data_IF_872249974749
#
_entry.id   IF_872249974749
#
_cell.length_a   1.000
_cell.length_b   1.000
_cell.length_c   1.000
_cell.angle_alpha   90.00
_cell.angle_beta   90.00
_cell.angle_gamma   90.00
#
_symmetry.space_group_name_H-M   'P 1'
#
loop_
_entity.id
_entity.type
_entity.pdbx_description
1 polymer ?
#
# COMPACT_ATOMS: atom_id res chain seq x y z
N UNK A 1 -20.74 1.06 15.54
CA UNK A 1 -19.93 1.87 15.49
C UNK A 1 -18.97 1.20 14.62
N UNK A 2 -18.27 1.79 13.27
CA UNK A 2 -16.95 1.09 13.34
C UNK A 2 -16.17 1.11 13.70
N UNK A 3 -15.34 0.09 13.80
CA UNK A 3 -13.96 -0.02 14.59
C UNK A 3 -13.23 0.32 13.31
N UNK A 4 -11.52 0.47 14.05
CA UNK A 4 -10.61 0.46 12.79
C UNK A 4 -9.79 -0.92 13.78
N UNK A 5 -8.95 -1.62 12.68
CA UNK A 5 -7.57 -2.36 12.71
C UNK A 5 -6.60 -1.51 12.30
N UNK A 6 -5.73 -1.46 13.02
CA UNK A 6 -4.02 -1.00 12.23
C UNK A 6 -3.47 -2.17 12.18
N UNK A 7 -2.87 -2.67 11.19
CA UNK A 7 -2.18 -3.26 10.88
C UNK A 7 -0.76 -2.79 9.82
N UNK A 8 0.28 -2.96 10.55
CA UNK A 8 1.87 -3.09 10.68
C UNK A 8 2.59 -3.99 10.23
N UNK A 9 3.34 -4.06 9.22
CA UNK A 9 4.80 -4.81 8.69
C UNK A 9 5.72 -4.66 8.70
N UNK A 10 6.45 -5.19 10.04
CA UNK A 10 7.98 -4.95 10.22
C UNK A 10 8.82 -5.93 9.74
N UNK A 11 10.26 -5.32 9.37
CA UNK A 11 11.48 -5.93 9.06
C UNK A 11 12.62 -5.44 9.00
N UNK A 12 13.45 -5.58 10.11
CA UNK A 12 15.00 -5.18 10.53
C UNK A 12 14.71 -3.68 10.90
N UNK A 13 13.83 -3.47 11.50
CA UNK A 13 13.30 -1.45 12.00
C UNK A 13 12.98 -1.27 13.13
N UNK A 14 13.58 -2.54 13.96
CA UNK A 14 12.71 -2.45 15.65
C UNK A 14 12.85 -0.80 16.19
N UNK A 15 13.95 -0.01 16.06
CA UNK A 15 13.88 1.42 16.18
C UNK A 15 12.49 2.21 15.75
N UNK A 16 12.40 1.98 13.94
CA UNK A 16 11.14 3.04 14.03
C UNK A 16 9.84 2.57 13.98
N UNK A 17 9.86 1.11 14.52
CA UNK A 17 8.48 0.02 14.93
C UNK A 17 7.99 1.21 16.30
N UNK A 18 9.08 1.00 17.28
CA UNK A 18 8.79 1.25 18.71
C UNK A 18 8.67 3.14 18.41
N UNK A 19 9.10 3.92 17.83
CA UNK A 19 8.79 5.06 17.16
C UNK A 19 7.21 5.37 16.72
N UNK A 20 6.44 4.69 16.15
CA UNK A 20 5.35 4.50 15.42
C UNK A 20 4.53 3.92 16.56
N UNK A 21 4.69 2.94 17.51
CA UNK A 21 3.88 2.62 18.58
C UNK A 21 3.71 3.57 19.10
N UNK A 22 4.71 4.63 19.61
CA UNK A 22 4.47 5.88 21.04
C UNK A 22 3.51 6.78 20.28
N UNK A 23 3.70 7.12 18.74
CA UNK A 23 3.02 7.53 18.09
C UNK A 23 0.81 7.59 18.50
N UNK A 24 0.99 5.68 18.22
CA UNK A 24 -0.26 5.20 18.05
C UNK A 24 -0.42 5.55 19.80
N UNK A 25 -0.55 5.32 20.72
CA UNK A 25 -0.40 5.22 22.10
C UNK A 25 -1.32 6.83 22.06
N UNK A 26 -0.53 7.92 21.65
CA UNK A 26 -1.12 8.98 21.96
C UNK A 26 -1.91 9.74 20.88
N UNK A 27 -2.91 8.99 20.87
CA UNK A 27 -4.14 9.25 19.83
C UNK A 27 -5.35 8.93 20.57
N UNK A 28 -5.97 10.36 19.48
CA UNK A 28 -7.00 10.55 20.82
C UNK A 28 -8.37 9.75 20.33
N UNK A 29 -9.53 9.58 20.53
CA UNK A 29 -10.64 8.87 20.09
C UNK A 29 -10.23 6.84 20.34
N UNK A 30 -9.55 6.78 21.02
CA UNK A 30 -8.91 5.33 21.09
C UNK A 30 -9.77 3.86 21.08
N UNK A 31 -11.22 4.07 21.48
CA UNK A 31 -12.63 3.30 21.55
C UNK A 31 -12.89 3.66 20.36
N UNK A 32 -12.34 4.25 18.85
CA UNK A 32 -12.56 3.58 18.04
C UNK A 32 -11.43 2.72 17.10
N UNK A 33 -10.17 2.46 17.82
CA UNK A 33 -9.70 1.77 17.57
C UNK A 33 -9.67 -0.14 18.30
N UNK A 34 -9.88 -1.17 17.63
CA UNK A 34 -10.47 -2.42 17.68
C UNK A 34 -8.86 -3.33 18.16
N UNK A 35 -7.71 -2.93 17.61
CA UNK A 35 -6.82 -3.11 17.48
C UNK A 35 -5.48 -2.69 16.84
N UNK A 36 -4.14 -3.03 17.30
CA UNK A 36 -3.24 -3.02 16.52
C UNK A 36 -2.18 -4.51 16.16
N UNK A 37 -2.18 -4.98 15.22
CA UNK A 37 -1.65 -5.72 14.87
C UNK A 37 0.13 -5.36 14.29
N UNK A 38 0.94 -5.94 14.90
CA UNK A 38 2.40 -5.64 13.96
C UNK A 38 2.60 -6.90 13.94
N UNK A 39 2.56 -7.32 12.68
CA UNK A 39 3.70 -8.39 12.17
C UNK A 39 4.67 -8.27 12.04
N UNK A 40 5.96 -8.77 12.49
CA UNK A 40 7.43 -9.41 12.93
C UNK A 40 7.72 -10.26 11.77
N UNK A 41 7.87 -9.00 10.61
CA UNK A 41 7.82 -10.14 8.99
C UNK A 41 9.57 -11.04 9.49
N UNK A 42 9.83 -11.77 10.37
CA UNK A 42 11.01 -12.62 10.66
C UNK A 42 12.40 -11.19 10.37
N UNK A 43 12.60 -10.79 11.28
CA UNK A 43 13.44 -9.85 11.20
C UNK A 43 14.68 -10.31 12.14
N UNK A 44 15.65 -9.97 11.98
CA UNK A 44 17.28 -10.29 12.96
C UNK A 44 17.68 -9.54 13.61
N UNK A 45 16.83 -8.38 13.14
CA UNK A 45 17.49 -7.58 14.80
C UNK A 45 16.54 -7.75 16.10
N UNK A 46 16.89 -7.01 16.86
CA UNK A 46 16.25 -7.04 18.28
C UNK A 46 14.86 -6.30 18.67
N UNK A 47 14.24 -6.83 18.97
CA UNK A 47 12.50 -6.51 18.84
C UNK A 47 12.10 -6.59 20.17
N UNK A 48 13.04 -6.95 21.29
CA UNK A 48 12.62 -6.61 22.68
C UNK A 48 12.06 -5.47 23.23
N UNK A 49 12.36 -4.45 23.01
CA UNK A 49 12.28 -3.05 23.08
C UNK A 49 10.57 -3.17 22.57
N UNK A 50 10.06 -3.56 21.39
CA UNK A 50 9.00 -3.39 21.27
C UNK A 50 7.92 -4.65 21.91
N UNK A 51 8.67 -5.75 21.78
CA UNK A 51 7.53 -6.59 22.98
C UNK A 51 7.66 -6.06 23.88
N UNK A 52 8.68 -5.13 25.24
CA UNK A 52 7.88 -4.78 26.33
C UNK A 52 7.25 -3.57 26.13
N UNK A 53 7.52 -2.85 25.12
CA UNK A 53 6.80 -1.56 25.25
C UNK A 53 4.76 -2.21 24.77
N UNK A 54 4.86 -3.23 23.81
CA UNK A 54 3.51 -3.62 24.37
C UNK A 54 2.98 -4.35 25.33
N UNK A 55 3.73 -4.97 26.69
CA UNK A 55 3.90 -5.64 27.32
C UNK A 55 3.20 -4.41 28.47
N UNK A 56 3.56 -3.16 28.04
CA UNK A 56 3.21 -2.15 29.36
C UNK A 56 1.96 -1.28 29.15
N UNK A 57 2.01 -1.53 27.62
CA UNK A 57 1.18 -0.85 27.56
C UNK A 57 -0.58 -1.31 26.59
N UNK A 58 -1.23 -1.75 27.71
CA UNK A 58 -2.58 -2.25 27.87
C UNK A 58 -3.76 -1.78 27.62
N UNK A 59 -3.78 -0.48 27.83
CA UNK A 59 -5.08 0.09 27.38
C UNK A 59 -5.56 0.09 25.90
N UNK A 60 -4.43 -0.42 25.06
CA UNK A 60 -4.70 -0.94 23.21
C UNK A 60 -4.57 -2.09 23.30
N UNK A 61 -5.36 -2.84 22.73
CA UNK A 61 -5.14 -4.20 21.95
C UNK A 61 -3.72 -4.70 20.83
N UNK A 62 -2.77 -4.37 22.22
CA UNK A 62 -1.70 -4.48 20.30
C UNK A 62 -1.77 -6.13 20.45
N UNK A 63 -1.27 -6.85 19.41
CA UNK A 63 -0.97 -8.55 19.33
C UNK A 63 -0.03 -7.99 18.22
N UNK A 64 1.30 -8.48 18.96
CA UNK A 64 2.55 -9.20 17.92
C UNK A 64 2.90 -9.82 17.44
N UNK A 65 3.00 -10.56 16.23
CA UNK A 65 3.07 -11.40 15.59
C UNK A 65 3.94 -11.95 14.78
N UNK A 66 4.67 -13.07 15.14
CA UNK A 66 5.88 -13.70 14.49
C UNK A 66 6.01 -14.57 13.14
N UNK A 67 5.83 -13.89 11.90
CA UNK A 67 6.22 -14.71 11.03
C UNK A 67 6.92 -15.76 10.55
N UNK A 68 6.51 -16.88 10.43
CA UNK A 68 7.37 -18.58 10.17
C UNK A 68 8.73 -17.96 9.43
N UNK A 69 8.72 -16.58 8.09
CA UNK A 69 10.07 -16.66 7.33
C UNK A 69 9.44 -14.96 7.10
N UNK A 70 10.53 -14.23 5.80
CA UNK A 70 10.24 -13.27 5.11
C UNK A 70 9.31 -13.24 4.69
N UNK A 71 7.92 -13.35 4.43
CA UNK A 71 6.98 -13.32 3.55
C UNK A 71 6.82 -12.54 2.53
N UNK A 72 7.37 -11.06 2.60
CA UNK A 72 7.35 -9.87 1.57
C UNK A 72 6.26 -8.90 2.43
N UNK A 73 6.31 -8.12 1.36
CA UNK A 73 5.41 -6.92 1.72
C UNK A 73 3.89 -7.41 1.24
N UNK A 74 3.38 -8.35 0.23
CA UNK A 74 2.27 -8.78 0.07
C UNK A 74 1.40 -9.85 1.13
N UNK A 75 2.25 -10.74 0.95
CA UNK A 75 2.01 -11.93 1.99
C UNK A 75 2.14 -11.76 3.11
N UNK A 76 2.68 -10.80 3.43
CA UNK A 76 2.81 -10.47 4.87
C UNK A 76 1.79 -9.46 5.45
N UNK A 77 0.77 -8.84 4.64
CA UNK A 77 -0.39 -8.02 4.83
C UNK A 77 -1.04 -9.07 4.85
N UNK A 78 -1.68 -9.71 4.14
CA UNK A 78 -2.20 -10.81 3.86
C UNK A 78 -2.44 -12.22 5.31
N UNK A 79 -1.01 -12.02 5.94
CA UNK A 79 -0.57 -12.80 7.09
C UNK A 79 -1.37 -12.51 7.88
N UNK A 80 -0.94 -10.90 8.21
CA UNK A 80 -1.87 -9.99 9.10
C UNK A 80 -3.20 -9.34 9.51
N UNK A 81 -3.44 -9.63 8.22
CA UNK A 81 -5.19 -9.11 8.06
C UNK A 81 -6.26 -10.52 8.54
N UNK A 82 -5.29 -11.67 8.20
CA UNK A 82 -6.18 -12.80 8.86
C UNK A 82 -6.61 -12.53 10.73
N UNK A 83 -5.65 -11.80 11.31
CA UNK A 83 -6.00 -11.69 12.93
C UNK A 83 -6.76 -10.22 13.36
N UNK A 84 -7.26 -9.41 11.92
CA UNK A 84 -7.76 -8.52 12.07
C UNK A 84 -9.21 -8.71 12.00
N UNK A 85 -10.17 -7.58 13.12
CA UNK A 85 -11.27 -8.10 13.65
C UNK A 85 -12.49 -6.47 13.08
N UNK A 86 -11.63 -5.34 12.91
CA UNK A 86 -12.23 -4.26 12.91
C UNK A 86 -12.94 -4.35 11.49
N UNK A 87 -13.93 -3.17 11.10
CA UNK A 87 -14.89 -2.82 10.25
C UNK A 87 -14.05 -1.77 8.95
N UNK A 88 -12.42 -1.62 8.99
CA UNK A 88 -12.24 -0.46 9.01
C UNK A 88 -10.42 -1.29 8.56
N UNK A 89 -9.68 -1.76 8.18
CA UNK A 89 -8.12 -1.95 8.01
C UNK A 89 -7.21 -1.17 7.35
N UNK A 90 -6.75 -0.06 8.62
CA UNK A 90 -5.47 1.31 8.62
C UNK A 90 -4.50 -0.27 8.34
N UNK A 91 -3.67 0.14 7.36
CA UNK A 91 -1.98 -0.09 6.90
C UNK A 91 -1.12 0.71 6.75
N UNK A 92 -0.16 0.46 7.89
CA UNK A 92 0.81 1.47 7.88
C UNK A 92 2.29 0.55 7.50
N UNK A 93 3.38 1.79 6.99
CA UNK A 93 4.74 0.87 6.97
C UNK A 93 5.18 1.11 8.54
N UNK A 94 6.13 0.62 8.63
CA UNK A 94 7.24 0.91 10.09
C UNK A 94 7.76 2.00 10.08
N UNK A 95 7.93 2.32 9.15
CA UNK A 95 8.81 3.71 9.18
C UNK A 95 7.91 4.94 8.73
N UNK A 96 6.85 5.06 9.37
CA UNK A 96 5.54 6.33 9.18
C UNK A 96 5.60 6.39 10.34
N UNK A 97 5.08 8.19 11.23
CA UNK A 97 5.29 8.73 12.29
C UNK A 97 3.70 9.15 11.61
N UNK A 98 2.70 9.16 13.06
CA UNK A 98 1.42 10.25 12.79
C UNK A 98 1.52 11.26 13.90
N UNK A 99 1.73 12.42 13.41
CA UNK A 99 1.67 13.98 14.22
C UNK A 99 0.18 14.00 14.41
N UNK A 100 -0.94 13.93 13.77
CA UNK A 100 -2.29 14.12 14.15
C UNK A 100 -3.19 13.10 15.35
N UNK A 101 -2.97 13.59 16.07
CA UNK A 101 -3.56 12.96 17.21
C UNK A 101 -5.00 12.24 16.48
N UNK A 102 -5.50 13.32 16.05
CA UNK A 102 -7.09 13.03 15.67
C UNK A 102 -7.64 12.15 14.58
N UNK A 103 -6.80 11.33 13.92
CA UNK A 103 -6.62 10.77 12.99
C UNK A 103 -7.67 9.72 12.64
N UNK A 104 -7.98 8.83 13.85
CA UNK A 104 -9.03 7.54 13.93
C UNK A 104 -10.20 8.20 13.28
N UNK A 105 -10.77 9.32 13.98
CA UNK A 105 -12.22 9.74 13.68
C UNK A 105 -12.28 10.24 12.45
N UNK A 106 -10.63 10.96 11.38
CA UNK A 106 -10.98 11.01 10.21
C UNK A 106 -10.92 10.12 9.58
N UNK A 107 -10.12 9.27 9.58
CA UNK A 107 -10.69 7.44 8.91
C UNK A 107 -11.51 7.42 8.66
N UNK A 108 -12.94 7.07 9.66
CA UNK A 108 -13.93 7.09 9.75
C UNK A 108 -14.85 8.00 8.94
N UNK A 109 -14.61 9.27 9.35
CA UNK A 109 -15.14 10.09 8.64
C UNK A 109 -14.91 9.87 7.37
N UNK A 110 -14.02 9.69 6.61
CA UNK A 110 -13.95 9.33 5.38
C UNK A 110 -14.61 8.77 4.56
N UNK A 111 -15.22 7.40 5.19
CA UNK A 111 -15.77 6.67 4.89
C UNK A 111 -17.11 6.78 5.06
N UNK A 112 -17.34 7.49 5.82
CA UNK A 112 -19.17 7.74 5.84
C UNK A 112 -19.62 9.05 5.01
N UNK A 113 -18.72 10.07 4.55
CA UNK A 113 -19.03 10.65 3.49
C UNK A 113 -19.98 10.21 2.54
N UNK A 114 -20.85 10.45 1.48
CA UNK A 114 -21.49 10.02 0.31
C UNK A 114 -20.95 9.95 -0.60
N UNK A 115 -21.19 8.69 -1.41
CA UNK A 115 -20.51 8.56 -2.33
C UNK A 115 -21.54 8.76 -3.88
N UNK A 116 -21.24 9.61 -5.34
CA UNK A 116 -22.29 9.42 -5.99
C UNK A 116 -22.44 8.34 -6.62
N UNK A 117 -21.76 7.33 -7.36
CA UNK A 117 -21.70 6.41 -8.19
C UNK A 117 -21.22 5.14 -7.89
N UNK A 118 -20.12 5.24 -6.55
CA UNK A 118 -19.79 4.09 -6.43
C UNK A 118 -19.46 3.80 -4.74
N UNK A 119 -19.61 2.79 -4.21
CA UNK A 119 -19.76 2.66 -2.66
C UNK A 119 -17.59 2.43 -2.82
N UNK A 120 -17.28 3.48 -1.39
CA UNK A 120 -16.04 3.99 -1.17
C UNK A 120 -15.66 2.38 -0.43
N UNK A 121 -14.28 2.14 -1.03
CA UNK A 121 -13.68 0.65 -0.82
C UNK A 121 -12.26 0.81 -0.13
N UNK A 122 -11.64 2.25 -0.69
CA UNK A 122 -10.17 2.08 0.17
C UNK A 122 -10.27 3.44 0.07
N UNK A 123 -9.55 4.36 1.24
CA UNK A 123 -8.44 5.50 0.95
C UNK A 123 -7.21 5.77 0.85
N UNK A 124 -6.62 6.48 0.24
CA UNK A 124 -4.94 6.43 0.38
C UNK A 124 -5.02 8.28 0.84
N UNK A 125 -3.74 7.96 2.08
CA UNK A 125 -3.88 9.01 2.83
C UNK A 125 -2.69 10.34 1.70
N UNK A 126 -2.68 11.64 3.12
CA UNK A 126 -1.39 12.71 2.27
C UNK A 126 -0.47 12.13 2.74
N UNK A 127 0.99 11.41 2.05
CA UNK A 127 1.86 11.39 2.19
C UNK A 127 2.96 12.79 2.43
N UNK A 128 3.80 12.64 3.56
CA UNK A 128 4.69 14.02 4.01
C UNK A 128 5.90 13.47 3.67
N UNK A 129 6.90 13.86 3.47
CA UNK A 129 8.58 13.42 3.96
C UNK A 129 8.70 13.74 5.44
N UNK A 130 9.39 13.03 6.19
CA UNK A 130 9.53 13.32 7.53
C UNK A 130 10.46 14.23 7.98
N UNK A 131 11.68 14.34 6.90
CA UNK A 131 12.47 15.33 7.05
C UNK A 131 12.72 16.90 7.22
N UNK A 132 11.24 16.63 5.52
CA UNK A 132 11.21 18.52 5.78
C UNK A 132 9.76 18.79 5.73
N UNK A 133 8.66 17.86 5.95
CA UNK A 133 6.97 17.92 5.65
C UNK A 133 7.03 18.47 4.20
N UNK A 134 7.54 18.61 3.10
CA UNK A 134 7.09 18.54 1.60
C UNK A 134 6.18 17.01 1.44
N UNK A 135 5.10 17.19 0.55
CA UNK A 135 4.48 16.44 -0.10
C UNK A 135 5.39 15.28 -0.71
N UNK A 136 5.00 13.89 -0.67
CA UNK A 136 5.90 12.91 -1.24
C UNK A 136 5.05 12.26 -2.58
N UNK A 137 6.18 13.02 -3.38
CA UNK A 137 5.40 12.34 -5.36
C UNK A 137 5.36 11.20 -5.39
N UNK A 138 6.08 10.10 -4.63
CA UNK A 138 5.80 9.00 -5.20
C UNK A 138 4.75 8.00 -4.46
N UNK A 139 4.34 8.45 -3.71
CA UNK A 139 2.89 8.38 -2.73
C UNK A 139 1.73 9.01 -3.14
N UNK A 140 1.86 10.35 -4.41
CA UNK A 140 0.67 10.78 -4.43
C UNK A 140 -0.03 9.86 -5.20
N UNK A 141 -1.25 9.44 -5.17
CA UNK A 141 -1.95 8.55 -6.16
C UNK A 141 -2.40 9.54 -7.66
N UNK A 142 -1.93 10.25 -8.00
CA UNK A 142 -2.36 10.87 -9.26
C UNK A 142 -1.24 11.25 -10.66
N UNK A 143 -1.26 10.98 -11.27
CA UNK A 143 -0.50 11.06 -12.39
C UNK A 143 0.12 12.60 -12.40
N UNK A 144 -1.04 13.49 -12.19
CA UNK A 144 -0.68 14.95 -12.68
C UNK A 144 -0.77 15.46 -11.43
N UNK A 145 0.51 15.42 -10.60
CA UNK A 145 0.83 15.94 -8.95
C UNK A 145 0.54 17.39 -8.90
N UNK A 146 0.78 18.46 -9.90
CA UNK A 146 0.54 19.57 -10.07
C UNK A 146 -0.58 20.02 -9.97
N UNK A 147 -1.77 19.56 -10.61
CA UNK A 147 -3.13 19.92 -10.85
C UNK A 147 -3.72 19.80 -9.20
N UNK A 148 -3.29 18.48 -9.24
CA UNK A 148 -4.11 17.96 -7.91
C UNK A 148 -3.73 17.76 -6.35
N UNK A 149 -2.32 18.57 -6.53
CA UNK A 149 -1.75 18.27 -5.29
C UNK A 149 -2.08 19.10 -3.79
N UNK A 150 -3.22 20.17 -3.99
CA UNK A 150 -3.86 20.98 -3.69
C UNK A 150 -5.12 20.66 -3.26
N UNK A 151 -6.05 19.31 -3.72
CA UNK A 151 -7.08 19.40 -3.96
C UNK A 151 -7.57 18.87 -2.64
N UNK A 152 -8.39 19.00 -1.84
CA UNK A 152 -8.36 18.05 -0.13
C UNK A 152 -9.15 16.92 -0.75
N UNK A 153 -9.65 16.44 -1.51
CA UNK A 153 -10.11 15.29 -1.76
C UNK A 153 -10.39 14.75 -3.30
N UNK A 154 -9.99 13.68 -3.91
CA UNK A 154 -10.52 13.25 -5.45
C UNK A 154 -10.83 11.66 -5.53
N UNK A 155 -11.49 11.23 -6.12
CA UNK A 155 -11.83 9.88 -6.87
C UNK A 155 -10.11 9.15 -7.58
N UNK A 156 -9.50 8.10 -7.07
CA UNK A 156 -8.59 8.06 -7.91
C UNK A 156 -8.10 6.29 -8.70
N UNK A 157 -7.45 6.03 -8.87
CA UNK A 157 -7.43 4.75 -9.49
C UNK A 157 -6.32 3.38 -8.03
N UNK A 158 -5.61 4.35 -7.40
CA UNK A 158 -4.86 3.23 -6.79
C UNK A 158 -4.52 4.17 -5.37
N UNK A 159 -4.13 3.56 -4.69
CA UNK A 159 -3.57 4.13 -3.31
C UNK A 159 -1.60 4.15 -2.64
N UNK A 160 -1.31 4.79 -2.02
CA UNK A 160 -0.22 5.04 -1.29
C UNK A 160 0.05 3.81 -0.75
N UNK A 161 1.41 3.03 -0.91
CA UNK A 161 1.77 1.34 -0.18
C UNK A 161 1.42 1.48 0.84
N UNK A 162 2.32 2.60 1.72
CA UNK A 162 3.43 3.27 2.97
C UNK A 162 1.50 3.42 3.64
N UNK A 163 0.69 3.98 3.36
CA UNK A 163 -0.40 4.31 4.29
C UNK A 163 -2.09 4.29 3.50
N UNK A 164 -2.59 3.72 4.14
CA UNK A 164 -3.92 3.39 3.65
C UNK A 164 -4.90 2.91 4.43
N UNK A 165 -6.34 3.03 4.31
CA UNK A 165 -7.34 2.32 4.94
C UNK A 165 -8.17 1.52 3.71
N UNK A 166 -8.82 0.40 3.89
CA UNK A 166 -9.72 -0.55 3.14
C UNK A 166 -10.71 -1.04 4.35
N UNK A 167 -12.10 -1.00 4.00
CA UNK A 167 -13.25 -1.19 4.30
C UNK A 167 -12.76 -3.01 4.33
N UNK A 168 -13.35 -4.07 5.48
CA UNK A 168 -13.50 -4.92 5.32
C UNK A 168 -14.13 -5.73 4.31
N UNK A 169 -15.26 -5.05 4.59
CA UNK A 169 -16.61 -6.13 2.92
C UNK A 169 -15.63 -5.49 1.64
N UNK A 170 -14.78 -4.38 1.33
CA UNK A 170 -14.08 -4.01 0.22
C UNK A 170 -13.30 -5.52 0.37
N UNK A 171 -12.20 -5.54 1.17
CA UNK A 171 -11.52 -6.63 1.19
C UNK A 171 -11.65 -8.05 1.15
N UNK A 172 -12.64 -8.18 1.74
CA UNK A 172 -13.23 -9.51 1.52
C UNK A 172 -13.74 -9.83 0.17
N UNK A 173 -14.72 -8.92 -0.68
CA UNK A 173 -14.91 -9.03 -1.84
C UNK A 173 -13.84 -9.07 -3.16
N UNK A 174 -12.95 -8.36 -3.06
CA UNK A 174 -12.12 -8.23 -3.72
C UNK A 174 -10.82 -9.19 -3.56
N UNK A 175 -10.73 -9.99 -2.19
CA UNK A 175 -9.73 -11.22 -2.02
C UNK A 175 -8.30 -10.87 -1.64
N UNK A 176 -7.12 -11.38 -1.11
CA UNK A 176 -5.97 -11.12 -0.55
C UNK A 176 -4.99 -10.10 -1.85
N UNK A 177 -4.05 -9.33 -1.56
CA UNK A 177 -2.84 -9.06 -2.25
C UNK A 177 -2.15 -10.34 -3.12
N UNK A 178 -1.45 -9.92 -3.87
CA UNK A 178 -1.02 -10.94 -5.28
C UNK A 178 -0.37 -11.64 -4.17
N UNK A 179 -0.16 -13.17 -3.89
CA UNK A 179 1.01 -13.89 -3.30
C UNK A 179 2.36 -14.06 -4.14
N UNK A 180 2.33 -14.19 -5.37
CA UNK A 180 3.68 -14.03 -5.99
C UNK A 180 3.91 -12.21 -5.99
N UNK A 181 3.95 -11.51 -5.66
CA UNK A 181 4.41 -9.87 -5.24
C UNK A 181 5.22 -9.90 -4.31
N UNK A 182 6.51 -10.29 -4.30
CA UNK A 182 7.38 -10.33 -3.23
C UNK A 182 7.73 -8.47 -2.80
N UNK A 183 7.67 -7.75 -3.43
CA UNK A 183 8.00 -6.18 -2.89
C UNK A 183 7.38 -5.52 -4.40
N UNK A 184 6.05 -4.33 -3.86
CA UNK A 184 5.99 -3.21 -4.71
C UNK A 184 4.77 -4.06 -6.06
N UNK A 185 4.24 -2.81 -6.02
CA UNK A 185 2.84 -3.15 -6.86
C UNK A 185 2.02 -3.65 -6.46
N UNK A 186 1.82 -4.70 -5.15
CA UNK A 186 0.58 -4.99 -4.69
C UNK A 186 -0.54 -4.15 -4.49
N UNK A 187 -0.41 -2.87 -4.32
CA UNK A 187 -1.14 -2.01 -4.54
C UNK A 187 -2.27 -1.97 -5.41
N UNK A 188 -1.53 -2.13 -6.72
CA UNK A 188 -1.88 -1.71 -8.01
C UNK A 188 -2.67 -2.35 -8.07
N UNK A 189 -3.01 -4.36 -8.24
CA UNK A 189 -3.27 -5.12 -8.24
C UNK A 189 -4.57 -5.24 -7.47
N UNK A 190 -4.73 -4.94 -6.26
CA UNK A 190 -5.56 -4.84 -5.83
C UNK A 190 -7.03 -3.59 -6.29
N UNK A 191 -6.32 -2.71 -6.27
CA UNK A 191 -7.02 -1.60 -6.73
C UNK A 191 -7.48 -2.09 -7.94
N UNK A 192 -7.05 -2.60 -8.89
CA UNK A 192 -7.51 -2.80 -10.33
C UNK A 192 -8.81 -4.02 -10.16
N UNK A 193 -8.41 -4.84 -9.19
CA UNK A 193 -9.77 -6.03 -8.88
C UNK A 193 -10.96 -5.14 -7.84
N UNK A 194 -10.21 -4.48 -7.27
CA UNK A 194 -11.16 -3.65 -6.33
C UNK A 194 -12.55 -2.64 -7.22
N UNK A 195 -11.61 -2.07 -8.30
CA UNK A 195 -12.18 -0.95 -8.85
C UNK A 195 -13.69 -1.92 -9.92
N UNK A 196 -13.18 -3.27 -10.37
CA UNK A 196 -13.73 -3.99 -10.75
C UNK A 196 -15.05 -5.15 -10.31
N UNK A 197 -14.88 -4.74 -9.03
CA UNK A 197 -16.22 -4.99 -8.19
C UNK A 197 -16.95 -3.82 -7.46
N UNK A 198 -17.13 -2.52 -8.10
CA UNK A 198 -18.02 -2.08 -8.19
C UNK A 198 -17.37 -0.49 -7.25
N UNK A 199 -15.80 -1.06 -6.59
CA UNK A 199 -16.12 0.22 -5.58
C UNK A 199 -15.47 1.57 -5.96
N UNK A 200 -14.67 2.19 -5.25
CA UNK A 200 -14.10 3.93 -5.64
C UNK A 200 -12.90 3.62 -4.86
N UNK A 201 -11.93 4.10 -4.85
CA UNK A 201 -10.93 4.76 -4.21
C UNK A 201 -11.09 6.15 -4.29
N UNK A 202 -10.56 6.95 -2.96
CA UNK A 202 -10.77 8.39 -2.97
C UNK A 202 -9.12 8.39 -2.30
N UNK A 203 -8.58 9.95 -2.52
CA UNK A 203 -7.19 10.49 -2.00
C UNK A 203 -8.01 11.41 -0.67
N UNK A 204 -7.44 11.21 0.29
CA UNK A 204 -8.54 12.38 1.33
C UNK A 204 -7.30 12.93 2.02
N UNK A 205 -6.82 14.12 1.74
CA UNK A 205 -5.97 15.00 1.98
C UNK A 205 -5.91 15.46 3.61
N UNK A 206 -7.13 15.73 4.51
CA UNK A 206 -7.71 15.61 5.72
C UNK A 206 -6.59 14.28 6.78
N UNK A 207 -6.09 13.39 5.86
CA UNK A 207 -5.30 12.32 6.42
C UNK A 207 -4.16 12.42 6.27
N UNK A 208 -3.21 12.24 7.12
CA UNK A 208 -1.78 13.16 6.73
C UNK A 208 -1.17 11.90 8.26
N UNK A 209 0.34 11.58 6.62
CA UNK A 209 1.25 10.40 7.64
C UNK A 209 2.62 10.98 7.08
N UNK A 210 3.71 11.10 8.14
CA UNK A 210 4.97 11.69 7.58
C UNK A 210 5.54 10.24 7.50
N UNK A 211 6.05 9.84 6.16
CA UNK A 211 6.64 8.77 5.87
C UNK A 211 8.72 9.09 5.88
N UNK A 212 9.63 8.47 6.53
CA UNK A 212 10.78 8.64 6.77
C UNK A 212 11.37 7.81 5.56
N UNK A 213 11.05 7.61 4.66
CA UNK A 213 11.59 6.16 3.44
C UNK A 213 12.75 5.45 4.35
N UNK A 214 12.77 4.76 5.60
CA UNK A 214 14.17 4.23 6.04
C UNK A 214 15.06 3.69 5.11
N UNK A 215 16.25 3.87 4.97
CA UNK A 215 17.00 2.52 4.27
C UNK A 215 16.81 0.99 4.75
N UNK A 216 16.30 0.77 5.83
CA UNK A 216 16.61 -0.64 6.94
C UNK A 216 15.65 -1.30 6.14
N UNK A 217 16.44 -2.74 6.32
CA UNK A 217 15.27 -3.56 5.80
C UNK A 217 14.87 -3.72 4.40
N UNK A 218 15.49 -2.96 3.44
CA UNK A 218 15.47 -2.70 2.01
C UNK A 218 16.20 -3.80 1.36
N UNK A 219 15.61 -4.46 0.20
CA UNK A 219 16.39 -4.52 -1.04
C UNK A 219 17.12 -3.86 -1.98
N UNK A 220 18.75 -4.03 -2.52
CA UNK A 220 19.21 -3.19 -2.98
C UNK A 220 18.26 -3.05 -4.33
N UNK A 221 18.67 -1.44 -4.84
CA UNK A 221 17.88 -0.53 -5.15
C UNK A 221 17.26 -1.25 -6.91
N UNK A 222 18.51 -1.71 -7.61
CA UNK A 222 18.34 -2.71 -8.64
C UNK A 222 17.39 -3.89 -8.97
N UNK A 223 17.64 -4.88 -7.53
CA UNK A 223 16.76 -5.71 -7.50
C UNK A 223 15.08 -5.61 -7.10
N UNK A 224 14.77 -3.89 -6.38
CA UNK A 224 14.06 -3.28 -5.77
C UNK A 224 13.03 -3.17 -7.43
N UNK A 225 14.11 -2.00 -8.08
CA UNK A 225 13.25 -1.51 -9.25
C UNK A 225 12.76 -2.72 -9.93
N UNK A 226 13.23 -3.61 -10.53
CA UNK A 226 13.05 -4.90 -11.10
C UNK A 226 12.35 -5.59 -10.81
N UNK A 227 11.53 -6.07 -9.78
CA UNK A 227 10.46 -6.37 -8.95
C UNK A 227 9.61 -5.68 -9.72
N UNK A 228 9.61 -4.79 -8.83
CA UNK A 228 8.19 -3.20 -9.53
C UNK A 228 8.12 -3.02 -10.70
N UNK A 229 9.05 -3.16 -11.72
CA UNK A 229 8.83 -3.04 -12.84
C UNK A 229 8.25 -4.63 -13.88
N UNK A 230 8.61 -5.87 -13.31
CA UNK A 230 8.02 -7.16 -13.56
C UNK A 230 6.38 -7.23 -13.20
N UNK A 231 6.14 -6.62 -11.63
CA UNK A 231 4.88 -6.57 -11.24
C UNK A 231 4.12 -6.05 -11.45
N UNK A 232 4.29 -4.45 -11.99
CA UNK A 232 3.80 -3.42 -12.70
C UNK A 232 3.59 -3.99 -14.40
N UNK A 233 3.96 -4.87 -15.09
CA UNK A 233 4.13 -5.63 -16.66
C UNK A 233 3.18 -6.89 -15.92
N UNK A 234 2.93 -7.13 -15.13
CA UNK A 234 2.04 -8.16 -14.77
C UNK A 234 0.56 -7.84 -14.71
N UNK A 235 0.74 -6.68 -13.82
CA UNK A 235 -0.45 -6.15 -13.80
C UNK A 235 -1.29 -6.14 -15.01
N UNK A 236 -0.51 -4.97 -15.76
CA UNK A 236 -1.13 -4.82 -17.26
C UNK A 236 -1.39 -6.10 -17.82
N UNK A 237 -0.59 -6.73 -17.84
CA UNK A 237 -1.10 -8.12 -18.63
C UNK A 237 -2.41 -8.80 -17.85
N UNK A 238 -2.63 -8.83 -16.42
CA UNK A 238 -3.69 -9.42 -16.02
C UNK A 238 -4.82 -8.44 -16.51
N UNK A 239 -4.76 -7.21 -16.02
CA UNK A 239 -5.85 -6.73 -16.12
C UNK A 239 -6.38 -5.49 -17.07
N UNK A 240 -5.25 -5.59 -17.85
CA UNK A 240 -5.94 -4.17 -19.46
C UNK A 240 -5.63 -4.87 -20.70
N UNK A 241 -6.19 -4.10 -21.65
CA UNK A 241 -5.53 -4.65 -23.06
C UNK A 241 -4.21 -4.94 -23.30
N UNK A 242 -3.88 -5.75 -24.23
CA UNK A 242 -2.26 -5.88 -23.95
C UNK A 242 -1.90 -5.16 -24.40
N UNK A 243 -2.28 -4.29 -25.67
CA UNK A 243 -1.29 -2.95 -25.69
C UNK A 243 -0.99 -2.17 -24.21
N UNK A 244 -1.66 -2.77 -23.40
CA UNK A 244 -0.26 -1.92 -22.31
C UNK A 244 0.23 -2.29 -21.39
N UNK A 245 0.27 -3.72 -21.42
CA UNK A 245 1.37 -5.01 -21.24
C UNK A 245 2.77 -4.54 -22.26
N UNK A 246 2.71 -4.49 -23.24
CA UNK A 246 4.04 -4.00 -24.16
C UNK A 246 4.61 -2.36 -23.72
N UNK A 247 3.72 -1.52 -23.74
CA UNK A 247 3.74 -0.32 -23.33
C UNK A 247 4.48 -0.24 -22.13
N UNK A 248 4.13 -0.90 -20.96
CA UNK A 248 4.37 -0.62 -19.91
C UNK A 248 5.77 -1.87 -19.35
N UNK A 249 6.03 -2.80 -20.52
CA UNK A 249 7.33 -3.35 -20.42
C UNK A 249 8.37 -2.91 -21.17
N UNK A 250 8.20 -2.10 -22.21
CA UNK A 250 8.97 -1.26 -22.75
C UNK A 250 9.59 0.48 -21.63
N UNK A 251 8.55 1.04 -21.50
CA UNK A 251 8.76 2.00 -20.86
C UNK A 251 9.39 1.73 -19.63
N UNK A 252 8.94 0.82 -18.93
CA UNK A 252 9.48 0.44 -17.60
C UNK A 252 11.01 0.28 -18.23
N UNK A 253 11.53 -0.74 -18.81
CA UNK A 253 12.65 -1.12 -18.74
C UNK A 253 13.82 -0.23 -19.16
N UNK A 254 13.23 1.34 -20.11
CA UNK A 254 13.96 2.60 -20.01
C UNK A 254 14.28 2.96 -18.52
N UNK A 255 13.24 3.14 -18.09
CA UNK A 255 12.85 4.13 -16.64
C UNK A 255 13.81 3.12 -15.62
N UNK A 256 14.07 1.83 -15.77
CA UNK A 256 14.52 0.94 -14.88
C UNK A 256 16.97 1.19 -15.35
N UNK A 257 16.86 1.30 -16.76
CA UNK A 257 17.96 1.71 -17.23
C UNK A 257 18.64 3.21 -16.46
N UNK A 258 17.44 3.79 -16.86
CA UNK A 258 18.74 5.07 -16.45
C UNK A 258 18.54 5.28 -14.60
N UNK A 259 17.61 4.83 -14.10
CA UNK A 259 17.20 4.37 -12.52
C UNK A 259 18.64 3.93 -11.90
N UNK A 260 18.93 2.88 -12.64
CA UNK A 260 20.09 1.91 -12.24
C UNK A 260 21.51 2.26 -13.11
N UNK A 261 21.94 2.92 -13.68
CA UNK A 261 22.73 3.51 -14.28
C UNK A 261 23.10 2.60 -15.20
N UNK A 262 22.61 2.20 -15.65
CA UNK A 262 22.35 0.84 -16.65
C UNK A 262 22.75 -1.03 -15.74
N UNK A 263 22.25 -0.77 -14.80
CA UNK A 263 22.81 -2.34 -14.27
C UNK A 263 22.02 -3.11 -14.95
N UNK A 264 23.21 -3.47 -16.33
CA UNK A 264 22.61 -5.06 -16.86
C UNK A 264 22.27 -6.53 -16.87
N UNK A 265 22.83 -7.04 -15.90
CA UNK A 265 22.14 -8.41 -15.17
C UNK A 265 21.23 -8.41 -14.50
N UNK A 266 20.45 -7.43 -13.86
CA UNK A 266 19.18 -7.13 -13.58
C UNK A 266 17.81 -6.58 -14.23
N UNK A 267 18.44 -5.71 -15.74
CA UNK A 267 17.74 -5.55 -16.90
C UNK A 267 17.34 -7.02 -17.66
N UNK A 268 18.42 -7.97 -17.94
CA UNK A 268 17.89 -9.10 -19.01
C UNK A 268 17.55 -10.05 -18.25
N UNK A 269 17.77 -9.92 -16.50
CA UNK A 269 16.74 -11.14 -15.93
C UNK A 269 15.40 -10.37 -15.55
N UNK A 270 14.93 -9.12 -15.61
CA UNK A 270 13.56 -8.97 -15.23
C UNK A 270 12.89 -9.18 -17.11
N UNK A 271 13.72 -8.92 -18.36
CA UNK A 271 12.96 -8.89 -19.44
C UNK A 271 12.97 -10.69 -19.29
N UNK A 272 13.81 -11.71 -18.99
CA UNK A 272 13.36 -12.86 -18.38
C UNK A 272 12.16 -13.29 -17.92
N UNK A 273 11.98 -12.62 -17.06
CA UNK A 273 10.78 -12.37 -16.36
C UNK A 273 9.41 -12.28 -16.90
N UNK A 274 9.70 -10.81 -17.56
CA UNK A 274 8.45 -10.48 -18.72
C UNK A 274 7.54 -11.29 -19.62
N UNK A 275 9.23 -12.16 -20.30
CA UNK A 275 8.78 -13.09 -21.39
C UNK A 275 8.16 -14.09 -21.16
N UNK A 276 8.24 -14.59 -19.39
CA UNK A 276 7.26 -15.63 -19.50
C UNK A 276 6.05 -15.50 -19.24
N UNK A 277 5.46 -14.27 -18.55
CA UNK A 277 4.36 -13.58 -17.99
C UNK A 277 3.30 -14.13 -18.67
N UNK A 278 2.84 -14.41 -20.18
CA UNK A 278 1.78 -14.37 -21.06
C UNK A 278 1.59 -16.08 -20.85
N UNK A 279 2.76 -16.96 -20.33
CA UNK A 279 2.71 -18.39 -20.50
C UNK A 279 2.39 -18.90 -19.22
N UNK A 280 3.04 -18.18 -18.16
CA UNK A 280 2.40 -18.28 -16.44
C UNK A 280 1.66 -17.43 -15.32
N UNK A 281 0.83 -16.32 -16.10
CA UNK A 281 -0.47 -15.45 -15.46
C UNK A 281 -1.41 -15.92 -16.68
N UNK A 282 -2.20 -16.31 -16.19
CA UNK A 282 -3.37 -15.73 -16.37
C UNK A 282 -4.04 -14.14 -16.23
N UNK A 283 -5.15 -14.16 -17.31
CA UNK A 283 -5.87 -13.06 -17.64
C UNK A 283 -6.92 -13.27 -17.59
N UNK A 284 -7.24 -11.64 -16.58
CA UNK A 284 -8.62 -11.33 -16.10
C UNK A 284 -8.92 -9.82 -16.28
N UNK A 285 -9.09 -9.45 -17.81
CA UNK A 285 -9.21 -8.34 -17.82
C UNK A 285 -10.80 -7.55 -16.84
N UNK A 286 -10.47 -6.39 -16.62
CA UNK A 286 -11.31 -5.52 -16.02
C UNK A 286 -12.34 -5.82 -17.42
N UNK A 287 -13.88 -4.96 -16.65
CA UNK A 287 -14.68 -4.72 -17.36
C UNK A 287 -14.57 -3.35 -18.41
N UNK A 288 -15.57 -3.29 -18.84
CA UNK A 288 -15.19 -2.19 -19.98
C UNK A 288 -15.77 -1.10 -19.46
N UNK A 289 -16.46 -1.51 -18.03
CA UNK A 289 -17.51 -0.02 -17.32
C UNK A 289 -16.42 0.19 -16.59
N UNK A 290 -15.28 -0.67 -16.10
CA UNK A 290 -14.31 -0.29 -15.29
C UNK A 290 -12.71 0.22 -15.93
N UNK A 291 -13.02 0.02 -17.59
CA UNK A 291 -12.19 0.76 -18.17
C UNK A 291 -12.25 2.45 -18.46
N UNK A 292 -13.97 2.39 -18.70
CA UNK A 292 -14.52 4.17 -18.70
C UNK A 292 -14.11 4.44 -17.81
N UNK A 293 -14.16 4.12 -16.25
CA UNK A 293 -14.13 4.47 -14.99
C UNK A 293 -12.81 5.04 -14.70
N UNK A 294 -11.90 4.16 -15.36
CA UNK A 294 -10.71 4.32 -15.42
C UNK A 294 -9.93 5.59 -15.61
N UNK A 295 -10.73 5.65 -17.29
CA UNK A 295 -10.78 7.34 -17.74
C UNK A 295 -11.32 8.58 -17.49
N UNK A 296 -12.06 8.16 -16.52
CA UNK A 296 -12.64 9.26 -15.86
C UNK A 296 -11.61 9.51 -14.45
N UNK A 297 -11.44 8.40 -14.29
CA UNK A 297 -10.43 9.46 -12.77
C UNK A 297 -8.50 9.58 -13.48
N UNK A 298 -8.78 9.60 -14.65
CA UNK A 298 -7.46 10.02 -15.32
C UNK A 298 -6.03 8.69 -15.38
N UNK A 299 -6.62 7.57 -15.05
CA UNK A 299 -5.72 6.74 -14.80
C UNK A 299 -4.55 6.72 -15.65
N UNK A 300 -3.55 6.20 -15.06
CA UNK A 300 -1.75 5.93 -16.21
C UNK A 300 -2.14 4.77 -16.25
N UNK A 301 -2.60 4.18 -18.01
CA UNK A 301 -2.37 2.99 -18.76
C UNK A 301 -1.72 2.82 -19.60
N UNK A 302 -0.98 4.31 -20.06
CA UNK A 302 -0.05 3.72 -20.67
C UNK A 302 1.52 3.48 -20.07
N UNK A 303 1.69 4.03 -18.97
CA UNK A 303 3.27 3.41 -18.43
C UNK A 303 3.15 3.74 -16.87
#
# INVERSE_FOLDING_TARGET
MKLLSIIIITYNRAADMLELLHDIISLENIHLLEEVIVLNNKSTDDYTGVSDFISLNKSINFRLIDAPENLGVSVGRNYATKFAKGDIFVYLDDDVNIKDRGILQKVISSFNKPQLDRKLGAVSFKVLYSINGQMQVNAFPHKNFIAYKNKSEFLTYYYAGCSHAITKEAWELTGEYPADFFYGMEEYDFSYRLLDKGYCIKYDASIVIYHKESPLGRKPKPVKLRMMWVNKTKIAWRYLPKKYFYSTAIMWSAQFLLKTKFNLPNFFQGWKEIFSIPTTEKRKPVSDTTLQYLGKVEARLWY
#
